data_IF_420844672390
#
_entry.id   IF_420844672390
#
_cell.length_a   1.000
_cell.length_b   1.000
_cell.length_c   1.000
_cell.angle_alpha   90.00
_cell.angle_beta   90.00
_cell.angle_gamma   90.00
#
_symmetry.space_group_name_H-M   'P 1'
#
loop_
_entity.id
_entity.type
_entity.pdbx_description
1 polymer ?
#
# COMPACT_ATOMS: atom_id res chain seq x y z
N UNK A 1 25.69 -71.77 20.29
CA UNK A 1 24.74 -70.78 20.33
C UNK A 1 24.31 -70.26 21.63
N UNK A 2 23.52 -68.99 21.02
CA UNK A 2 23.50 -67.90 22.05
C UNK A 2 24.62 -66.82 21.96
N UNK A 3 23.98 -65.76 20.71
CA UNK A 3 22.90 -65.21 20.44
C UNK A 3 22.14 -63.83 21.30
N UNK A 4 23.17 -62.43 20.92
CA UNK A 4 22.63 -61.71 21.68
C UNK A 4 22.55 -60.52 20.45
N UNK A 5 21.70 -60.17 19.30
CA UNK A 5 21.95 -58.66 18.60
C UNK A 5 21.57 -57.81 19.96
N UNK A 6 22.99 -56.57 20.01
CA UNK A 6 22.03 -55.22 20.37
C UNK A 6 21.88 -53.80 19.46
N UNK A 7 20.35 -54.43 19.36
CA UNK A 7 19.83 -53.08 18.53
C UNK A 7 19.93 -51.72 19.69
N UNK A 8 20.52 -51.10 18.77
CA UNK A 8 20.84 -49.43 19.22
C UNK A 8 19.51 -48.59 18.70
N UNK A 9 18.49 -48.51 19.69
CA UNK A 9 17.65 -47.41 19.41
C UNK A 9 18.27 -46.29 19.93
N UNK A 10 18.08 -45.42 18.84
CA UNK A 10 17.96 -44.01 18.97
C UNK A 10 16.68 -43.45 19.79
N UNK A 11 16.37 -43.23 21.10
CA UNK A 11 15.31 -42.35 21.44
C UNK A 11 14.96 -41.53 20.79
N UNK A 12 13.98 -41.34 20.44
CA UNK A 12 13.05 -40.40 19.79
C UNK A 12 12.62 -39.77 20.95
N UNK A 13 13.45 -38.51 20.61
CA UNK A 13 12.81 -36.79 21.16
C UNK A 13 11.22 -36.43 20.75
N UNK A 14 10.34 -36.23 21.68
CA UNK A 14 8.98 -35.37 21.20
C UNK A 14 9.65 -34.26 21.34
N UNK A 15 9.70 -33.70 20.03
CA UNK A 15 9.66 -32.39 19.72
C UNK A 15 8.15 -32.16 19.43
N UNK A 16 7.64 -31.43 20.36
CA UNK A 16 6.56 -30.69 20.24
C UNK A 16 6.65 -30.19 18.42
N UNK A 17 6.05 -30.28 17.70
CA UNK A 17 5.79 -30.07 16.64
C UNK A 17 4.12 -29.36 16.98
N UNK A 18 4.35 -27.46 17.84
CA UNK A 18 3.09 -26.89 17.40
C UNK A 18 3.53 -25.75 17.43
N UNK A 19 3.95 -25.02 16.47
CA UNK A 19 3.69 -23.73 15.68
C UNK A 19 4.14 -23.59 14.67
N UNK A 20 3.45 -24.04 13.25
CA UNK A 20 3.34 -23.73 12.22
C UNK A 20 2.47 -22.42 11.63
N UNK A 21 2.83 -21.57 12.36
CA UNK A 21 2.15 -19.99 12.36
C UNK A 21 2.33 -20.30 10.34
N UNK A 22 1.38 -21.08 9.65
CA UNK A 22 1.02 -20.76 8.69
C UNK A 22 -0.24 -20.21 8.23
N UNK A 23 -0.53 -18.87 8.08
CA UNK A 23 -1.63 -18.21 7.92
C UNK A 23 -1.27 -16.81 8.43
N UNK A 24 -0.68 -15.97 7.38
CA UNK A 24 -0.57 -14.27 7.80
C UNK A 24 -0.06 -13.39 6.43
N UNK A 25 0.65 -13.63 5.19
CA UNK A 25 0.87 -13.41 4.66
C UNK A 25 0.24 -12.49 3.33
N UNK A 26 -1.09 -12.63 2.92
CA UNK A 26 -1.73 -11.84 1.88
C UNK A 26 -2.10 -10.94 2.53
N UNK A 27 -2.15 -10.58 3.72
CA UNK A 27 -3.16 -8.73 4.01
C UNK A 27 -1.82 -8.01 3.59
N UNK A 28 -0.81 -8.31 3.99
CA UNK A 28 0.32 -6.96 4.04
C UNK A 28 0.67 -6.42 2.60
N UNK A 29 0.50 -7.52 1.39
CA UNK A 29 0.74 -7.14 0.03
C UNK A 29 -0.11 -6.31 -0.68
N UNK A 30 -1.67 -6.66 -0.36
CA UNK A 30 -2.49 -5.54 -0.26
C UNK A 30 -2.62 -4.36 0.29
N UNK A 31 -2.12 -3.87 1.24
CA UNK A 31 -1.93 -3.00 1.95
C UNK A 31 -0.82 -2.12 0.73
N UNK A 32 0.07 -2.28 0.47
CA UNK A 32 1.22 -1.77 -0.03
C UNK A 32 0.72 -0.97 -1.48
N UNK A 33 -0.29 -1.34 -1.90
CA UNK A 33 -0.89 -0.93 -3.20
C UNK A 33 -2.17 -0.33 -3.08
N UNK A 34 -2.75 -0.05 -1.87
CA UNK A 34 -4.14 0.61 -1.39
C UNK A 34 -2.81 1.90 -0.54
N UNK A 35 -1.79 2.08 -0.54
CA UNK A 35 -0.83 3.03 0.32
C UNK A 35 -0.58 4.10 -0.81
N UNK A 36 -0.40 3.80 -1.92
CA UNK A 36 -0.39 4.66 -3.08
C UNK A 36 -1.41 5.87 -3.16
N UNK A 37 -2.45 5.60 -2.70
CA UNK A 37 -3.82 6.56 -2.99
C UNK A 37 -3.70 7.90 -1.22
N UNK A 38 -3.47 7.18 -0.41
CA UNK A 38 -3.85 8.35 1.09
C UNK A 38 -2.58 7.90 1.86
N UNK A 39 -1.45 9.00 1.74
CA UNK A 39 -0.78 9.20 2.97
C UNK A 39 -1.00 10.20 3.50
N UNK A 40 -1.54 10.74 4.32
CA UNK A 40 -1.61 12.02 5.06
C UNK A 40 -1.29 11.96 6.72
N UNK A 41 -0.47 12.23 7.33
CA UNK A 41 0.60 11.93 8.65
C UNK A 41 1.55 10.64 8.63
N UNK A 42 2.85 10.58 9.63
CA UNK A 42 3.63 11.83 10.13
C UNK A 42 4.45 11.19 10.59
N UNK A 43 5.49 11.18 9.86
CA UNK A 43 7.03 11.63 10.19
C UNK A 43 8.21 11.60 9.57
N UNK A 44 9.01 12.70 9.97
CA UNK A 44 9.70 13.45 8.96
C UNK A 44 11.56 12.69 8.99
N UNK A 45 11.50 12.90 7.24
CA UNK A 45 13.01 13.10 7.00
C UNK A 45 12.78 13.00 5.24
N UNK A 46 13.64 13.55 4.61
CA UNK A 46 13.61 13.33 3.38
C UNK A 46 12.96 13.34 2.02
N UNK A 47 12.51 14.92 2.12
CA UNK A 47 12.27 14.99 0.03
C UNK A 47 12.34 13.84 -0.92
N UNK A 48 10.99 14.01 -0.90
CA UNK A 48 10.62 12.91 -2.44
C UNK A 48 9.30 13.57 -2.25
N UNK A 49 8.32 15.09 -2.50
CA UNK A 49 7.40 15.76 -3.32
C UNK A 49 6.80 14.39 -4.25
N UNK A 50 6.43 13.24 -4.24
CA UNK A 50 5.89 12.64 -5.53
C UNK A 50 4.96 13.79 -5.56
N UNK A 51 5.34 14.54 -7.06
CA UNK A 51 4.52 15.11 -7.35
C UNK A 51 3.37 14.74 -8.15
N UNK A 52 1.99 15.20 -7.71
CA UNK A 52 0.71 14.98 -8.28
C UNK A 52 1.13 14.48 -10.04
N UNK A 53 0.18 13.29 -10.08
CA UNK A 53 0.05 13.11 -11.51
C UNK A 53 -0.21 14.40 -12.54
N UNK A 54 0.94 15.25 -13.14
CA UNK A 54 0.65 15.95 -14.46
C UNK A 54 -0.82 15.69 -14.99
N UNK A 55 -1.36 16.98 -14.96
CA UNK A 55 -2.67 17.05 -15.84
C UNK A 55 -2.15 16.54 -17.36
N UNK A 56 -3.25 15.98 -17.53
CA UNK A 56 -2.91 15.44 -18.82
C UNK A 56 -3.04 16.09 -19.84
N UNK A 57 -3.43 17.37 -20.10
CA UNK A 57 -3.60 18.61 -21.01
C UNK A 57 -2.45 19.68 -20.21
N UNK A 58 -1.44 19.83 -19.88
CA UNK A 58 -0.41 21.07 -20.03
C UNK A 58 0.17 21.67 -20.59
N UNK A 59 -0.45 23.21 -20.51
CA UNK A 59 -0.11 23.71 -21.44
C UNK A 59 0.51 24.87 -20.64
N UNK A 60 1.75 25.72 -21.30
CA UNK A 60 2.63 26.23 -20.14
C UNK A 60 2.11 28.06 -20.94
N UNK A 61 1.61 28.42 -20.56
CA UNK A 61 1.56 30.47 -20.73
C UNK A 61 2.41 30.95 -20.80
N UNK A 62 3.09 31.60 -22.21
CA UNK A 62 4.09 32.06 -22.27
C UNK A 62 4.30 33.24 -21.17
N UNK A 63 2.85 34.01 -21.23
CA UNK A 63 2.92 35.56 -20.66
C UNK A 63 3.14 35.59 -19.46
N UNK A 64 3.28 34.29 -18.24
CA UNK A 64 3.71 33.57 -16.82
C UNK A 64 4.85 33.47 -16.86
N UNK A 65 5.95 33.56 -17.91
CA UNK A 65 7.28 33.03 -18.02
C UNK A 65 8.32 33.74 -17.86
N UNK A 66 9.11 34.36 -16.45
CA UNK A 66 9.83 35.18 -16.00
C UNK A 66 11.21 35.24 -17.03
N UNK A 67 11.39 36.58 -17.79
CA UNK A 67 11.87 36.70 -18.79
C UNK A 67 13.53 36.54 -18.71
N UNK A 68 14.22 35.82 -17.68
CA UNK A 68 15.49 35.67 -17.11
C UNK A 68 16.68 34.93 -17.96
N UNK A 69 16.30 34.49 -19.14
CA UNK A 69 17.73 33.45 -20.03
C UNK A 69 17.56 34.50 -21.10
N UNK A 70 18.84 35.32 -20.97
CA UNK A 70 19.81 35.96 -22.02
C UNK A 70 19.70 35.12 -23.37
N UNK A 71 18.81 34.96 -24.73
CA UNK A 71 18.92 34.84 -25.85
C UNK A 71 17.70 34.25 -26.31
N UNK A 72 16.73 33.34 -25.32
CA UNK A 72 16.07 32.63 -25.52
C UNK A 72 14.39 33.43 -25.58
N UNK A 73 13.42 33.06 -26.75
CA UNK A 73 12.36 33.94 -26.54
C UNK A 73 11.27 33.27 -25.45
N UNK A 74 10.39 33.90 -24.99
CA UNK A 74 9.22 33.04 -24.11
C UNK A 74 8.67 32.11 -25.14
N UNK A 75 8.30 32.33 -25.72
CA UNK A 75 7.49 31.31 -26.79
C UNK A 75 8.72 29.76 -26.71
N UNK A 76 9.82 29.90 -27.54
CA UNK A 76 10.88 29.37 -27.21
C UNK A 76 11.02 28.32 -25.58
N UNK A 77 11.04 29.04 -24.79
CA UNK A 77 10.92 28.62 -23.50
C UNK A 77 9.96 27.80 -23.23
N UNK A 78 8.88 28.25 -23.46
CA UNK A 78 7.32 27.33 -23.04
C UNK A 78 7.47 26.23 -24.28
N UNK A 79 7.74 26.39 -25.35
CA UNK A 79 7.58 24.94 -26.07
C UNK A 79 8.72 23.97 -25.19
N UNK A 80 9.41 24.30 -24.98
CA UNK A 80 10.83 23.51 -24.40
C UNK A 80 10.37 22.50 -23.18
N UNK A 81 9.37 23.68 -22.45
CA UNK A 81 9.47 23.27 -21.16
C UNK A 81 8.26 21.74 -21.51
N UNK A 82 7.37 22.30 -22.07
CA UNK A 82 6.35 21.27 -22.68
C UNK A 82 6.77 20.41 -23.09
N UNK A 83 7.39 20.12 -24.31
CA UNK A 83 8.16 18.80 -24.74
C UNK A 83 9.11 18.17 -23.22
N UNK A 84 10.07 18.85 -22.59
CA UNK A 84 10.30 18.06 -21.21
C UNK A 84 9.29 17.99 -20.67
N UNK A 85 8.37 18.09 -20.64
CA UNK A 85 6.96 17.80 -19.45
C UNK A 85 6.57 16.41 -19.78
N UNK A 86 6.22 16.74 -21.21
CA UNK A 86 5.65 15.06 -22.04
C UNK A 86 7.01 14.33 -21.98
N UNK A 87 7.97 14.06 -22.71
CA UNK A 87 9.07 13.61 -22.23
C UNK A 87 9.27 13.08 -20.32
N UNK A 88 9.02 13.78 -19.70
CA UNK A 88 9.01 12.55 -18.19
C UNK A 88 7.76 12.69 -18.16
N UNK A 89 6.54 12.88 -18.41
CA UNK A 89 5.27 11.96 -18.31
C UNK A 89 5.42 10.87 -19.18
N UNK A 90 5.96 10.85 -20.24
CA UNK A 90 6.54 9.68 -20.74
C UNK A 90 6.84 8.91 -20.30
N UNK A 91 8.15 8.94 -19.89
CA UNK A 91 9.31 8.27 -18.55
C UNK A 91 8.97 7.49 -17.46
N UNK A 92 7.96 8.59 -16.99
CA UNK A 92 7.40 8.04 -15.74
C UNK A 92 7.01 7.04 -16.10
N UNK A 93 5.55 6.92 -17.00
CA UNK A 93 4.84 6.07 -17.08
C UNK A 93 5.34 5.09 -17.79
N UNK A 94 6.25 4.78 -18.51
CA UNK A 94 7.30 3.78 -18.97
C UNK A 94 7.97 2.87 -17.62
N UNK A 95 8.25 3.30 -16.75
CA UNK A 95 8.51 3.27 -15.78
C UNK A 95 8.06 2.70 -14.29
N UNK A 96 6.36 3.24 -14.34
CA UNK A 96 5.68 2.52 -13.88
C UNK A 96 4.62 1.17 -14.20
N UNK A 97 4.79 1.41 -15.34
CA UNK A 97 4.24 0.05 -15.99
C UNK A 97 5.24 -1.17 -16.03
N UNK A 98 6.56 -0.57 -15.99
CA UNK A 98 7.40 -1.83 -15.82
C UNK A 98 7.71 -2.06 -14.32
N UNK A 99 7.79 -0.81 -13.71
CA UNK A 99 7.78 -1.74 -12.25
C UNK A 99 6.43 -2.49 -11.81
N UNK A 100 5.47 -2.07 -12.34
CA UNK A 100 3.90 -2.55 -12.28
C UNK A 100 4.27 -4.52 -12.60
N UNK A 101 4.49 -4.55 -14.09
CA UNK A 101 4.76 -5.92 -14.83
C UNK A 101 5.67 -6.82 -14.04
N UNK A 102 6.77 -6.17 -13.74
CA UNK A 102 7.64 -7.22 -12.41
C UNK A 102 7.13 -7.31 -11.11
N UNK A 103 6.05 -6.48 -10.87
CA UNK A 103 5.85 -6.40 -9.61
C UNK A 103 4.94 -8.13 -9.81
N UNK A 104 4.04 -7.29 -11.02
CA UNK A 104 2.98 -8.37 -10.68
C UNK A 104 3.59 -10.26 -11.09
N UNK A 105 5.18 -10.20 -12.09
CA UNK A 105 5.43 -11.64 -12.18
C UNK A 105 6.00 -11.86 -10.95
N UNK A 106 6.62 -11.42 -10.08
CA UNK A 106 7.09 -11.64 -8.95
C UNK A 106 6.23 -12.27 -8.84
N UNK A 107 4.95 -11.41 -8.03
CA UNK A 107 3.58 -12.57 -7.60
C UNK A 107 3.10 -13.26 -8.34
N UNK A 108 3.00 -13.63 -9.47
CA UNK A 108 3.10 -14.57 -10.44
C UNK A 108 3.75 -15.76 -9.83
N UNK A 109 4.98 -15.83 -9.58
CA UNK A 109 6.12 -16.89 -9.11
C UNK A 109 6.39 -17.22 -7.83
N UNK A 110 5.69 -16.05 -6.87
CA UNK A 110 5.87 -16.11 -5.33
C UNK A 110 4.41 -16.85 -4.96
N UNK A 111 3.14 -16.92 -5.95
CA UNK A 111 1.72 -17.41 -5.19
C UNK A 111 1.59 -18.74 -5.40
N UNK A 112 0.76 -19.60 -5.43
CA UNK A 112 0.11 -20.31 -6.15
C UNK A 112 -0.45 -19.93 -7.01
N UNK A 113 -1.06 -20.31 -8.33
CA UNK A 113 -2.24 -20.26 -9.35
C UNK A 113 -3.41 -19.50 -8.52
N UNK A 114 -3.87 -20.37 -7.49
CA UNK A 114 -5.41 -20.19 -7.79
C UNK A 114 -5.63 -18.91 -6.57
N UNK A 115 -4.47 -19.06 -5.79
CA UNK A 115 -4.43 -16.96 -4.93
C UNK A 115 -4.27 -16.68 -5.38
N UNK A 116 -3.60 -16.03 -7.10
CA UNK A 116 -2.67 -15.62 -7.47
C UNK A 116 -4.53 -14.55 -8.43
N UNK A 117 -5.16 -15.66 -9.10
CA UNK A 117 -6.55 -15.41 -9.56
C UNK A 117 -7.41 -15.08 -8.49
N UNK A 118 -7.44 -15.61 -7.43
CA UNK A 118 -8.30 -14.34 -6.69
C UNK A 118 -7.79 -13.64 -6.27
N UNK A 119 -6.58 -13.17 -6.32
CA UNK A 119 -5.86 -11.60 -5.83
C UNK A 119 -6.62 -10.86 -7.11
N UNK A 120 -6.16 -10.94 -8.48
CA UNK A 120 -6.36 -10.34 -9.50
C UNK A 120 -8.23 -10.39 -9.67
N UNK A 121 -9.34 -11.24 -9.09
CA UNK A 121 -10.43 -11.07 -8.99
C UNK A 121 -10.94 -9.91 -8.42
N UNK A 122 -10.02 -9.78 -7.05
CA UNK A 122 -9.86 -9.15 -5.52
C UNK A 122 -10.02 -7.49 -6.70
N UNK A 123 -8.87 -7.71 -6.57
CA UNK A 123 -8.39 -6.14 -7.79
C UNK A 123 -9.42 -5.94 -8.80
N UNK A 124 -9.60 -6.43 -9.62
CA UNK A 124 -10.67 -6.10 -10.41
C UNK A 124 -12.10 -5.67 -9.76
N UNK A 125 -12.48 -6.42 -8.64
CA UNK A 125 -13.72 -5.98 -8.15
C UNK A 125 -13.95 -4.85 -7.10
N UNK A 126 -12.79 -4.21 -6.98
CA UNK A 126 -12.17 -2.94 -6.33
C UNK A 126 -12.09 -2.12 -7.36
N UNK A 127 -11.23 -2.36 -8.26
CA UNK A 127 -11.49 -1.19 -9.76
C UNK A 127 -13.14 -0.96 -10.01
N UNK A 128 -13.79 -1.21 -9.87
CA UNK A 128 -14.96 -2.05 -10.58
C UNK A 128 -15.63 -0.71 -9.39
N UNK A 129 -16.02 -1.03 -8.26
CA UNK A 129 -16.38 -0.73 -7.04
C UNK A 129 -15.82 0.88 -7.34
N UNK A 130 -14.98 1.05 -7.29
CA UNK A 130 -13.89 2.15 -7.09
C UNK A 130 -14.23 3.28 -8.23
N UNK A 131 -14.37 2.40 -9.42
CA UNK A 131 -15.21 4.03 -10.97
C UNK A 131 -16.67 3.89 -10.52
N UNK A 132 -17.33 3.15 -10.26
CA UNK A 132 -18.85 3.55 -9.81
C UNK A 132 -18.93 4.65 -8.56
N UNK A 133 -17.79 4.55 -7.20
CA UNK A 133 -18.32 5.70 -6.62
C UNK A 133 -17.28 6.71 -7.51
N UNK A 134 -16.36 6.85 -7.96
CA UNK A 134 -16.06 7.95 -9.06
C UNK A 134 -16.79 8.93 -9.58
N UNK A 135 -17.80 7.48 -10.32
CA UNK A 135 -18.67 8.29 -11.41
C UNK A 135 -19.75 8.85 -10.34
N UNK A 136 -20.40 8.38 -9.60
CA UNK A 136 -21.14 8.54 -8.57
C UNK A 136 -20.79 10.31 -7.44
N UNK A 137 -19.23 10.20 -7.44
CA UNK A 137 -19.19 11.18 -7.40
C UNK A 137 -18.73 12.69 -8.15
N UNK A 138 -18.29 11.90 -8.84
CA UNK A 138 -18.77 13.28 -10.29
C UNK A 138 -19.70 13.77 -10.75
N UNK A 139 -20.98 12.95 -10.58
CA UNK A 139 -22.37 13.06 -10.70
C UNK A 139 -23.18 13.66 -9.46
N UNK A 140 -22.32 13.89 -7.93
CA UNK A 140 -23.08 14.39 -6.91
C UNK A 140 -22.86 16.35 -6.97
N UNK A 141 -23.42 17.21 -6.64
CA UNK A 141 -23.02 18.57 -6.62
C UNK A 141 -22.07 18.77 -6.20
N UNK A 142 -21.11 20.22 -6.46
CA UNK A 142 -20.09 20.35 -5.37
C UNK A 142 -20.18 20.15 -3.49
N UNK A 143 -21.46 21.05 -3.46
CA UNK A 143 -22.16 21.24 -1.80
C UNK A 143 -22.62 19.85 -1.02
N UNK A 144 -22.77 18.80 -2.05
CA UNK A 144 -23.55 17.69 -1.67
C UNK A 144 -21.99 16.37 -1.65
N UNK A 145 -20.48 16.79 -2.55
CA UNK A 145 -20.05 16.53 -2.33
C UNK A 145 -18.67 17.07 -1.31
N UNK A 146 -18.89 18.12 -0.80
CA UNK A 146 -18.28 18.56 0.60
C UNK A 146 -18.75 17.95 2.08
N UNK A 147 -20.59 18.01 1.53
CA UNK A 147 -20.98 16.92 2.48
C UNK A 147 -20.66 15.62 2.94
N UNK A 148 -20.48 14.88 1.97
CA UNK A 148 -20.26 13.83 1.44
C UNK A 148 -18.49 13.52 2.07
N UNK A 149 -17.44 14.25 1.82
CA UNK A 149 -16.32 14.02 2.64
C UNK A 149 -16.52 14.67 4.05
N UNK A 150 -16.80 15.91 4.60
CA UNK A 150 -17.11 15.72 5.47
C UNK A 150 -17.19 14.78 6.88
N UNK A 151 -18.16 14.12 6.36
CA UNK A 151 -18.68 12.60 7.13
C UNK A 151 -17.72 11.59 6.75
N UNK A 152 -17.22 11.86 5.54
CA UNK A 152 -16.45 10.38 5.79
C UNK A 152 -15.20 10.94 6.56
N UNK A 153 -14.43 11.55 6.56
CA UNK A 153 -14.10 12.22 7.62
C UNK A 153 -14.11 11.67 9.14
N UNK A 154 -15.03 12.36 9.56
CA UNK A 154 -15.71 11.71 10.50
C UNK A 154 -15.81 10.02 11.19
N UNK A 155 -15.99 9.22 10.22
CA UNK A 155 -15.90 7.76 10.23
C UNK A 155 -14.78 7.33 10.26
N UNK A 156 -13.52 7.81 9.22
CA UNK A 156 -12.46 7.37 9.34
C UNK A 156 -11.87 7.47 10.61
N UNK A 157 -11.68 8.72 11.05
CA UNK A 157 -11.46 8.75 12.67
C UNK A 157 -12.07 8.44 13.95
N UNK A 158 -13.19 7.94 13.54
CA UNK A 158 -13.99 7.03 14.65
C UNK A 158 -13.25 5.49 14.46
N UNK A 159 -13.08 5.19 13.06
CA UNK A 159 -12.61 3.68 13.02
C UNK A 159 -10.74 3.73 13.52
N UNK A 160 -10.37 4.58 13.25
CA UNK A 160 -8.85 4.99 13.84
C UNK A 160 -8.89 4.71 15.09
N UNK A 161 -9.78 5.78 15.98
CA UNK A 161 -10.16 5.53 17.27
C UNK A 161 -9.84 4.18 17.88
N UNK A 162 -11.07 3.43 17.54
CA UNK A 162 -11.98 2.25 17.44
C UNK A 162 -10.44 1.17 17.41
N UNK A 163 -10.05 1.15 16.56
CA UNK A 163 -8.48 0.24 16.20
C UNK A 163 -7.39 0.06 16.85
N UNK A 164 -7.38 2.09 17.58
CA UNK A 164 -6.04 2.28 18.37
C UNK A 164 -6.63 1.90 19.50
N UNK A 165 -7.93 1.69 20.08
CA UNK A 165 -8.48 1.58 21.45
C UNK A 165 -8.29 -0.11 21.85
N UNK A 166 -8.94 -1.05 20.32
CA UNK A 166 -8.76 -2.41 20.60
C UNK A 166 -7.14 -2.91 21.01
N UNK A 167 -6.02 -1.96 20.16
CA UNK A 167 -4.69 -1.81 20.17
C UNK A 167 -4.16 -2.03 21.72
N UNK A 168 -4.78 -1.22 22.26
CA UNK A 168 -4.49 -0.48 23.44
C UNK A 168 -4.67 -1.41 24.77
N UNK A 169 -6.11 -1.88 24.08
CA UNK A 169 -6.59 -3.32 25.49
C UNK A 169 -6.59 -4.31 25.32
N UNK A 170 -5.77 -4.72 24.21
CA UNK A 170 -5.09 -6.33 23.68
C UNK A 170 -3.51 -5.98 24.75
N UNK A 171 -2.93 -4.73 24.62
CA UNK A 171 -1.82 -4.85 24.99
C UNK A 171 -1.56 -4.56 26.45
N UNK A 172 -2.40 -3.75 27.12
CA UNK A 172 -2.77 -4.29 28.47
C UNK A 172 -3.11 -5.43 28.85
N UNK A 173 -4.27 -5.96 28.21
CA UNK A 173 -4.44 -7.23 28.80
C UNK A 173 -3.41 -8.65 28.61
N UNK A 174 -2.20 -8.48 27.45
CA UNK A 174 -1.14 -9.55 27.71
C UNK A 174 -0.06 -8.97 28.63
N UNK A 175 0.15 -7.77 29.15
CA UNK A 175 0.91 -7.06 30.14
C UNK A 175 0.30 -8.03 31.39
N UNK A 176 -0.80 -7.43 31.81
CA UNK A 176 -1.53 -8.03 33.07
C UNK A 176 -1.39 -9.47 33.41
N UNK A 177 -2.11 -9.89 31.82
CA UNK A 177 -1.88 -11.16 31.90
C UNK A 177 -0.45 -11.95 32.01
N UNK A 178 0.72 -11.43 31.74
CA UNK A 178 1.91 -11.99 31.59
C UNK A 178 2.26 -11.81 33.33
N UNK A 179 2.16 -10.62 34.16
CA UNK A 179 1.79 -10.54 35.61
C UNK A 179 1.20 -11.14 36.24
N UNK A 180 0.32 -11.59 36.20
CA UNK A 180 -0.69 -12.79 36.57
C UNK A 180 -0.08 -14.15 36.60
N UNK A 181 0.24 -14.26 35.45
CA UNK A 181 1.20 -15.61 34.86
C UNK A 181 2.26 -15.61 36.19
N UNK A 182 3.12 -15.12 35.78
CA UNK A 182 4.27 -14.91 36.45
C UNK A 182 3.83 -14.84 38.21
N UNK A 183 2.70 -13.95 38.83
CA UNK A 183 2.50 -14.44 40.24
C UNK A 183 1.83 -15.61 40.54
N UNK A 184 0.89 -16.42 39.74
CA UNK A 184 0.47 -17.12 40.61
C UNK A 184 0.93 -18.70 39.81
N UNK A 185 1.87 -18.82 38.44
CA UNK A 185 2.62 -19.93 38.18
C UNK A 185 4.48 -19.51 38.47
N UNK A 186 4.72 -18.30 38.59
CA UNK A 186 5.98 -18.36 39.06
C UNK A 186 6.64 -18.74 40.06
#
# INVERSE_FOLDING_TARGET
MLSRSGVVKPSRLPHLFLFRLSCGAPHLWCRRMLSVGNTTSSEFRAEGKKAAPFPANFSVDPKQLPDTIPGVSREELAERLEKYQQELSYKTTQLTARELANEIEMMRRALPPDQFRQFLQDVDSMAEKNEREIARLSAMSPQQLYRYHQRQRRRQRFQAIRKNIMILVSLFGTIFFLFFFMFFFG
#
